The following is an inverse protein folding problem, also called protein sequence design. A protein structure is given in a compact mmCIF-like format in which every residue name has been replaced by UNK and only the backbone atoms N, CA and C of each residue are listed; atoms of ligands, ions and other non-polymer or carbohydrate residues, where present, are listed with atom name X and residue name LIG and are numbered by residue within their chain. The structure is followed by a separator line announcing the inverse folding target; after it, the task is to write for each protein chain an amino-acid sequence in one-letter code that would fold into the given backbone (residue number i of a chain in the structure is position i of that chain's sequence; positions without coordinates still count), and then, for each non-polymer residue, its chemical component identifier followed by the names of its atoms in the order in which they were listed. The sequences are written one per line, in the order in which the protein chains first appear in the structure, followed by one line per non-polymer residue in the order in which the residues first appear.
data_IF_070966890237
#
_entry.id   IF_070966890237
#
_cell.length_a   1.000
_cell.length_b   1.000
_cell.length_c   1.000
_cell.angle_alpha   90.00
_cell.angle_beta   90.00
_cell.angle_gamma   90.00
#
_symmetry.space_group_name_H-M   'P 1'
#
loop_
_entity.id
_entity.type
_entity.pdbx_description
1 polymer ?
#
# COMPACT_ATOMS: atom_id res chain seq x y z
N UNK A 1 -11.41 5.69 0.87
CA UNK A 1 -11.13 4.51 1.19
C UNK A 1 -9.96 3.81 0.94
N UNK A 2 -9.47 2.52 1.22
CA UNK A 2 -8.62 2.17 1.01
C UNK A 2 -8.28 0.57 0.61
N UNK A 3 -8.51 0.24 -0.27
CA UNK A 3 -8.40 -1.00 -0.54
C UNK A 3 -7.24 -1.95 -0.66
N UNK A 4 -7.11 -2.80 -0.04
CA UNK A 4 -6.04 -4.12 0.28
C UNK A 4 -6.20 -5.02 -0.11
N UNK A 5 -5.59 -5.83 -1.36
CA UNK A 5 -5.53 -6.87 -1.75
C UNK A 5 -4.30 -7.72 -1.96
N UNK A 6 -4.41 -8.86 -1.53
CA UNK A 6 -3.24 -10.05 -1.40
C UNK A 6 -3.41 -11.34 -2.65
N UNK A 7 -2.76 -10.99 -3.32
CA UNK A 7 -2.36 -11.78 -4.52
C UNK A 7 -1.81 -13.04 -4.19
N UNK A 8 -2.89 -13.69 -3.54
CA UNK A 8 -2.41 -15.41 -3.41
C UNK A 8 -1.41 -15.24 -2.15
N UNK A 9 -0.86 -16.60 -2.94
CA UNK A 9 0.56 -16.38 -1.60
C UNK A 9 2.31 -15.71 -2.29
N UNK A 10 1.67 -14.97 -2.87
CA UNK A 10 3.09 -14.80 -3.87
C UNK A 10 3.61 -13.64 -2.54
N UNK A 11 3.48 -13.26 -1.63
CA UNK A 11 4.08 -11.82 -0.62
C UNK A 11 3.57 -10.86 -1.27
N UNK A 12 3.11 -10.65 -2.05
CA UNK A 12 2.54 -8.97 -2.89
C UNK A 12 1.18 -9.06 -2.50
N UNK A 13 1.05 -7.56 -2.04
CA UNK A 13 0.03 -6.90 -1.37
C UNK A 13 -0.28 -5.58 -2.41
N UNK A 14 -1.63 -5.25 -3.11
CA UNK A 14 -1.74 -4.31 -4.25
C UNK A 14 -2.95 -3.43 -3.02
N UNK A 15 -2.24 -2.04 -2.46
CA UNK A 15 -3.48 -0.95 -2.14
C UNK A 15 -3.63 0.20 -2.68
N UNK A 16 -5.18 0.35 -3.02
CA UNK A 16 -5.43 1.35 -3.45
C UNK A 16 -6.04 2.23 -2.86
N UNK A 17 -5.94 3.45 -3.23
CA UNK A 17 -6.32 4.41 -2.40
C UNK A 17 -7.47 5.40 -3.06
N UNK A 18 -8.54 5.45 -2.62
CA UNK A 18 -9.51 6.57 -3.27
C UNK A 18 -9.59 8.13 -2.11
N UNK A 19 -9.07 9.07 -2.54
CA UNK A 19 -8.97 10.09 -1.59
C UNK A 19 -10.11 11.43 -2.23
N UNK A 20 -10.94 12.49 -1.66
CA UNK A 20 -11.76 12.88 -1.99
C UNK A 20 -12.07 14.06 -0.59
N UNK A 21 -11.80 15.58 -0.89
CA UNK A 21 -11.43 16.34 -0.09
C UNK A 21 -12.96 17.86 -0.43
N UNK A 22 -12.97 18.47 0.87
CA UNK A 22 -14.19 19.12 0.51
C UNK A 22 -13.91 20.34 -0.58
N UNK A 23 -12.71 20.61 -0.20
CA UNK A 23 -11.36 21.68 -1.08
C UNK A 23 -10.26 20.98 -1.32
N UNK A 24 -9.64 21.29 -2.04
CA UNK A 24 -8.22 20.90 -2.59
C UNK A 24 -7.17 21.12 -1.20
N UNK A 25 -6.74 20.06 -0.97
CA UNK A 25 -5.49 19.50 0.29
C UNK A 25 -4.72 18.99 -0.05
N UNK A 26 -3.48 18.81 0.50
CA UNK A 26 -2.11 18.13 0.46
C UNK A 26 -2.21 17.23 0.87
N UNK A 27 -1.98 15.79 0.11
CA UNK A 27 -2.28 14.26 0.21
C UNK A 27 -0.70 13.43 0.74
N UNK A 28 -0.56 13.50 2.04
CA UNK A 28 0.64 12.46 2.34
C UNK A 28 0.46 10.98 2.52
N UNK A 29 1.10 10.26 1.37
CA UNK A 29 1.08 8.69 1.87
C UNK A 29 2.84 8.57 2.59
N UNK A 30 2.23 7.82 4.00
CA UNK A 30 3.27 7.32 4.34
C UNK A 30 3.67 5.87 4.69
N UNK A 31 5.02 6.10 4.84
CA UNK A 31 6.02 4.45 5.42
C UNK A 31 6.92 4.56 6.58
N UNK A 32 7.24 3.64 7.19
CA UNK A 32 8.04 3.67 8.82
C UNK A 32 8.47 2.22 8.63
N UNK A 33 9.65 2.65 8.88
CA UNK A 33 10.42 0.93 9.33
C UNK A 33 11.71 1.46 10.58
N UNK A 34 11.50 0.44 11.65
CA UNK A 34 11.46 1.01 12.91
C UNK A 34 12.92 0.09 13.46
N UNK A 35 13.39 -0.57 12.32
CA UNK A 35 14.83 -1.31 12.45
C UNK A 35 16.45 -0.81 12.04
N UNK A 36 15.85 -0.62 10.48
CA UNK A 36 17.00 0.15 9.82
C UNK A 36 16.11 1.57 8.54
N UNK A 37 17.19 1.94 8.02
CA UNK A 37 16.66 3.05 7.57
C UNK A 37 16.20 2.62 5.87
N UNK A 38 15.38 3.17 5.37
CA UNK A 38 14.64 2.99 4.33
C UNK A 38 15.74 3.27 2.60
N UNK A 39 15.53 2.48 1.81
CA UNK A 39 16.41 2.86 0.50
C UNK A 39 15.34 3.36 -0.36
N UNK A 40 15.64 4.97 -1.02
CA UNK A 40 14.35 5.47 -1.73
C UNK A 40 14.64 5.34 -3.35
N UNK A 41 14.16 5.57 -4.31
CA UNK A 41 14.65 5.73 -5.20
C UNK A 41 13.19 6.62 -6.49
N UNK A 42 13.42 7.14 -6.86
CA UNK A 42 12.59 8.25 -7.81
C UNK A 42 13.03 7.41 -9.00
N UNK A 43 11.59 7.06 -9.92
CA UNK A 43 11.72 7.41 -11.01
C UNK A 43 10.71 7.74 -11.67
N UNK A 44 10.23 7.96 -12.97
CA UNK A 44 9.59 8.68 -14.01
C UNK A 44 8.11 8.77 -13.31
N UNK A 45 7.33 7.61 -13.38
CA UNK A 45 6.19 7.46 -12.75
C UNK A 45 6.00 7.09 -11.76
N UNK A 46 6.71 6.29 -10.64
CA UNK A 46 6.76 5.92 -9.50
C UNK A 46 7.97 6.39 -8.42
N UNK A 47 7.56 6.06 -7.04
CA UNK A 47 8.90 6.08 -6.19
C UNK A 47 8.64 4.73 -5.48
N UNK A 48 10.20 4.06 -5.41
CA UNK A 48 10.50 2.75 -5.49
C UNK A 48 10.96 2.89 -3.77
N UNK A 49 10.22 2.56 -2.80
CA UNK A 49 10.97 2.63 -1.34
C UNK A 49 11.10 1.26 -1.00
N UNK A 50 12.15 0.97 -0.43
CA UNK A 50 12.73 -0.51 0.35
C UNK A 50 12.82 0.13 1.80
N UNK A 51 12.18 -0.80 2.40
CA UNK A 51 12.20 -1.38 3.61
C UNK A 51 12.95 -2.35 4.09
N UNK A 52 13.45 -2.52 4.76
CA UNK A 52 14.57 -3.91 5.57
C UNK A 52 14.80 -4.06 7.39
N UNK A 53 14.14 -5.14 7.83
CA UNK A 53 14.37 -5.52 8.85
C UNK A 53 15.84 -6.32 9.37
N UNK A 54 16.03 -6.49 10.49
CA UNK A 54 17.84 -6.80 11.01
C UNK A 54 17.95 -8.74 10.82
N UNK A 55 16.37 -9.53 10.29
CA UNK A 55 15.90 -10.90 9.86
C UNK A 55 16.16 -11.14 8.85
N UNK A 56 15.96 -10.58 7.71
CA UNK A 56 16.73 -10.73 6.28
C UNK A 56 14.97 -10.11 5.76
N UNK A 57 14.02 -9.69 6.57
CA UNK A 57 13.00 -9.31 6.22
C UNK A 57 12.54 -8.39 4.98
N UNK A 58 12.38 -8.74 3.74
CA UNK A 58 12.12 -6.98 3.51
C UNK A 58 10.90 -6.67 2.74
N UNK A 59 10.44 -5.33 2.86
CA UNK A 59 9.31 -4.96 1.85
C UNK A 59 9.42 -4.17 0.77
N UNK A 60 8.96 -4.15 -0.43
CA UNK A 60 9.80 -2.96 -1.74
C UNK A 60 7.89 -2.53 -1.69
N UNK A 61 7.68 -1.03 -1.66
CA UNK A 61 6.42 -0.39 -2.22
C UNK A 61 7.22 0.17 -3.40
N UNK A 62 6.51 -0.41 -4.61
CA UNK A 62 6.37 0.61 -5.71
C UNK A 62 4.95 1.27 -5.65
N UNK A 63 5.41 2.69 -5.79
CA UNK A 63 3.98 3.75 -4.79
C UNK A 63 4.04 4.35 -6.30
N UNK A 64 2.75 4.42 -6.77
CA UNK A 64 2.25 5.29 -7.97
C UNK A 64 0.91 6.34 -7.60
N UNK A 65 1.32 7.41 -8.13
CA UNK A 65 -0.02 8.51 -7.72
C UNK A 65 -0.44 9.42 -8.79
N UNK A 66 -1.81 9.59 -8.56
CA UNK A 66 -2.75 9.99 -9.72
C UNK A 66 -2.15 12.06 -9.97
N UNK A 67 -1.52 12.43 -9.24
CA UNK A 67 -0.98 14.22 -8.65
C UNK A 67 0.78 13.73 -8.70
N UNK A 68 1.20 14.49 -9.10
CA UNK A 68 2.39 15.08 -8.76
C UNK A 68 2.93 15.00 -7.74
N UNK A 69 3.76 14.06 -6.82
CA UNK A 69 4.33 14.48 -5.16
C UNK A 69 5.56 14.91 -5.13
N UNK A 70 5.78 14.82 -4.01
CA UNK A 70 7.29 15.61 -3.32
C UNK A 70 8.00 14.58 -2.31
N UNK A 71 8.96 13.40 -2.23
CA UNK A 71 9.23 12.59 -1.29
C UNK A 71 10.07 13.55 -0.42
N UNK A 72 10.47 12.50 1.17
CA UNK A 72 10.95 12.80 2.07
C UNK A 72 10.92 11.64 2.92
N UNK A 73 12.42 11.51 3.21
CA UNK A 73 13.01 10.75 4.21
C UNK A 73 13.53 11.31 5.42
N UNK A 74 12.97 11.56 6.75
CA UNK A 74 13.68 12.11 8.03
C UNK A 74 13.19 10.66 8.70
N UNK A 75 14.38 10.78 9.99
CA UNK A 75 15.04 10.11 10.82
C UNK A 75 14.39 10.00 12.36
N UNK A 76 13.94 11.33 12.21
CA UNK A 76 13.32 11.88 13.96
C UNK A 76 11.92 11.98 14.05
N UNK A 77 11.37 11.55 14.95
CA UNK A 77 10.16 11.51 15.28
C UNK A 77 9.43 13.50 15.65
N UNK A 78 8.50 13.38 15.67
CA UNK A 78 7.73 14.78 15.87
C UNK A 78 8.72 15.65 16.82
N UNK A 79 8.28 14.59 18.33
CA UNK A 79 8.63 14.98 19.35
C UNK A 79 9.21 13.91 19.98
N UNK A 80 10.36 14.42 20.49
CA UNK A 80 11.32 13.20 21.01
C UNK A 80 11.09 12.08 21.81
N UNK A 81 11.12 10.69 21.97
CA UNK A 81 10.43 9.70 22.65
C UNK A 81 11.82 9.49 24.03
N UNK A 82 10.90 10.31 24.59
CA UNK A 82 11.54 10.36 26.30
C UNK A 82 11.17 9.34 27.20
N UNK A 83 12.20 8.59 27.71
CA UNK A 83 12.04 7.73 29.03
C UNK A 83 11.27 8.43 29.91
N UNK A 84 10.21 8.76 30.05
CA UNK A 84 9.48 9.58 31.18
C UNK A 84 8.91 8.90 32.75
N UNK A 85 8.35 7.88 32.49
CA UNK A 85 8.33 6.30 33.30
C UNK A 85 9.22 5.44 33.61
N UNK A 86 10.89 6.34 33.78
CA UNK A 86 12.30 5.30 33.86
C UNK A 86 11.91 3.80 33.84
N UNK A 87 11.43 3.45 32.38
CA UNK A 87 11.51 1.80 31.98
C UNK A 87 12.79 1.53 32.18
N UNK A 88 12.71 0.00 32.80
CA UNK A 88 14.44 -0.10 32.90
C UNK A 88 14.17 -1.69 31.67
N UNK A 89 14.88 -2.25 31.56
CA UNK A 89 15.10 -3.55 30.71
C UNK A 89 15.23 -4.53 31.68
N UNK A 90 15.31 -5.78 31.21
CA UNK A 90 15.80 -6.92 31.92
C UNK A 90 16.72 -7.45 33.13
N UNK A 91 17.90 -6.27 32.36
CA UNK A 91 19.55 -5.82 32.93
C UNK A 91 19.40 -4.71 33.98
N UNK A 92 18.19 -4.34 34.21
CA UNK A 92 17.85 -3.18 35.06
C UNK A 92 18.49 -1.57 34.26
N UNK A 93 18.80 -1.87 32.98
CA UNK A 93 19.50 -0.23 32.53
C UNK A 93 18.04 0.10 32.22
N UNK A 94 18.08 1.70 32.18
CA UNK A 94 16.89 2.43 30.98
C UNK A 94 17.33 2.13 29.70
N UNK A 95 15.67 1.82 29.19
CA UNK A 95 15.40 1.76 27.83
C UNK A 95 15.80 3.09 27.40
N UNK A 96 16.80 3.19 26.20
CA UNK A 96 16.48 4.08 25.25
C UNK A 96 15.81 3.74 24.36
N UNK A 97 15.20 4.26 23.75
CA UNK A 97 14.10 4.33 22.39
C UNK A 97 14.96 4.94 21.04
N UNK A 98 15.27 4.46 20.44
CA UNK A 98 16.34 4.58 19.11
C UNK A 98 15.55 5.56 18.05
N UNK A 99 15.70 6.57 17.43
CA UNK A 99 14.80 6.86 16.04
C UNK A 99 14.25 5.22 15.43
N UNK A 100 13.38 6.46 15.01
CA UNK A 100 12.42 5.11 13.59
C UNK A 100 12.87 6.19 12.20
N UNK A 101 12.69 5.91 11.11
CA UNK A 101 12.71 6.56 9.93
C UNK A 101 11.07 6.83 9.19
N UNK A 102 10.81 7.81 8.54
CA UNK A 102 9.93 8.26 8.60
C UNK A 102 9.60 8.96 6.84
N UNK A 103 9.00 7.92 6.03
CA UNK A 103 8.85 8.27 4.44
C UNK A 103 7.36 8.97 3.93
N UNK A 104 7.88 10.23 3.46
CA UNK A 104 6.51 10.79 3.05
C UNK A 104 6.63 11.04 1.34
N UNK A 105 5.36 10.53 0.75
CA UNK A 105 5.01 11.46 -0.81
C UNK A 105 3.96 12.10 -0.59
N UNK A 106 4.12 13.38 -0.99
CA UNK A 106 3.13 14.39 -0.67
C UNK A 106 2.71 15.53 -1.68
N UNK A 107 1.41 14.98 -1.99
CA UNK A 107 0.68 15.75 -3.51
C UNK A 107 0.75 17.22 -3.37
N UNK A 108 1.05 18.01 -4.85
CA UNK A 108 0.91 19.00 -4.61
C UNK A 108 -1.32 19.27 -4.73
N UNK A 109 -1.48 20.26 -3.66
CA UNK A 109 -3.06 20.86 -3.28
C UNK A 109 -3.45 19.73 -4.47
N UNK A 110 -4.65 19.12 -4.36
CA UNK A 110 -5.88 18.61 -5.13
C UNK A 110 -7.07 18.28 -4.32
N UNK A 111 -8.26 18.19 -5.00
CA UNK A 111 -9.47 18.08 -4.38
C UNK A 111 -9.27 16.49 -4.12
N UNK A 112 -8.73 15.49 -5.27
CA UNK A 112 -9.16 14.18 -5.68
C UNK A 112 -7.49 13.55 -5.87
N UNK A 113 -7.10 12.73 -4.88
CA UNK A 113 -6.32 12.33 -4.89
C UNK A 113 -6.05 10.28 -5.00
N UNK A 114 -5.17 9.75 -5.70
CA UNK A 114 -5.53 8.34 -5.64
C UNK A 114 -3.90 7.98 -5.83
N UNK A 115 -4.07 6.45 -4.94
CA UNK A 115 -2.44 6.13 -4.91
C UNK A 115 -2.83 4.43 -5.60
N UNK A 116 -1.66 4.04 -5.57
CA UNK A 116 -1.38 2.29 -5.90
C UNK A 116 -0.44 2.42 -5.34
N UNK A 117 -0.13 1.41 -4.69
CA UNK A 117 0.73 1.10 -4.21
C UNK A 117 0.87 -0.57 -4.67
N UNK A 118 1.81 -1.60 -4.95
CA UNK A 118 2.54 -2.50 -5.16
C UNK A 118 3.76 -2.91 -4.05
N UNK A 119 2.94 -3.43 -3.11
CA UNK A 119 3.59 -4.04 -1.84
C UNK A 119 4.29 -5.62 -2.07
N UNK A 120 5.65 -5.74 -2.37
CA UNK A 120 6.11 -6.94 -2.58
C UNK A 120 6.60 -7.18 -1.00
N UNK A 121 6.75 -8.19 -0.28
CA UNK A 121 7.21 -8.48 1.23
C UNK A 121 7.83 -10.12 1.06
N UNK A 122 8.97 -10.09 1.33
CA UNK A 122 9.49 -11.72 1.59
C UNK A 122 11.20 -11.30 2.36
N UNK A 123 11.55 -12.81 2.04
CA UNK A 123 12.76 -13.02 3.05
C UNK A 123 13.76 -13.42 1.58
N UNK A 124 14.66 -13.98 2.33
CA UNK A 124 15.84 -14.89 1.10
C UNK A 124 14.85 -16.10 0.74
N UNK A 125 13.92 -16.34 0.77
CA UNK A 125 13.16 -16.80 -0.09
C UNK A 125 13.20 -16.73 -1.79
N UNK A 126 13.21 -15.62 -2.51
CA UNK A 126 13.21 -15.19 -3.69
C UNK A 126 14.07 -13.73 -3.50
N UNK A 127 14.09 -13.24 -4.66
CA UNK A 127 14.32 -11.82 -5.07
C UNK A 127 12.53 -11.05 -5.07
N UNK A 128 13.25 -9.59 -5.28
CA UNK A 128 12.12 -8.69 -5.35
C UNK A 128 11.49 -8.95 -7.10
N UNK A 129 9.93 -9.07 -7.04
CA UNK A 129 8.84 -8.95 -7.86
C UNK A 129 9.40 -7.76 -8.69
N UNK A 130 9.40 -8.26 -10.29
CA UNK A 130 9.54 -6.97 -10.90
C UNK A 130 8.15 -6.80 -11.17
N UNK A 131 8.45 -4.95 -11.11
CA UNK A 131 7.06 -4.26 -10.88
C UNK A 131 6.92 -3.66 -12.47
N UNK A 132 5.92 -3.85 -13.36
CA UNK A 132 5.89 -3.15 -15.30
C UNK A 132 5.05 -2.47 -14.99
N UNK A 133 5.35 -0.89 -15.33
CA UNK A 133 3.37 0.08 -15.87
C UNK A 133 4.22 0.10 -17.55
N UNK A 134 2.71 0.01 -17.61
CA UNK A 134 2.49 -0.21 -19.11
C UNK A 134 0.93 1.06 -19.51
N UNK A 135 1.06 2.34 -19.13
CA UNK A 135 -0.20 3.89 -19.19
C UNK A 135 -0.92 3.24 -17.90
N UNK A 136 -2.66 2.79 -17.94
CA UNK A 136 -3.01 2.22 -16.56
C UNK A 136 -3.09 0.88 -16.52
N UNK A 137 -1.76 0.42 -16.96
CA UNK A 137 -1.72 -1.08 -16.21
C UNK A 137 -0.33 -1.62 -15.44
N UNK A 138 -0.96 -2.07 -13.86
CA UNK A 138 0.89 -2.24 -13.69
C UNK A 138 0.77 -3.92 -13.61
N UNK A 139 1.75 -4.47 -14.30
CA UNK A 139 2.10 -5.91 -14.08
C UNK A 139 3.19 -6.30 -12.66
N UNK A 140 2.46 -7.58 -12.54
CA UNK A 140 3.63 -8.09 -11.12
C UNK A 140 3.54 -9.74 -11.06
N UNK A 141 4.19 -10.28 -11.65
CA UNK A 141 4.14 -11.74 -11.86
C UNK A 141 3.43 -11.70 -12.69
N UNK A 142 2.62 -12.67 -13.04
CA UNK A 142 1.23 -13.51 -13.11
C UNK A 142 0.01 -12.24 -12.93
N UNK A 143 0.20 -11.15 -12.47
CA UNK A 143 -0.77 -10.62 -12.44
C UNK A 143 -0.69 -9.33 -13.03
N UNK A 144 -2.18 -9.10 -13.30
CA UNK A 144 -2.58 -7.62 -14.11
C UNK A 144 -3.25 -6.80 -13.45
N UNK A 145 -2.91 -5.57 -12.71
CA UNK A 145 -3.57 -4.53 -11.73
C UNK A 145 -3.92 -3.71 -13.14
N UNK A 146 -5.69 -2.96 -13.36
CA UNK A 146 -5.90 -1.59 -13.91
C UNK A 146 -6.48 -1.12 -12.89
N UNK A 147 -6.27 0.05 -13.04
CA UNK A 147 -6.91 1.27 -11.85
C UNK A 147 -7.23 2.45 -12.58
N UNK A 148 -8.37 2.99 -12.58
CA UNK A 148 -7.75 4.69 -12.53
C UNK A 148 -6.98 5.39 -11.56
N UNK A 149 -5.72 5.51 -12.23
CA UNK A 149 -4.94 6.58 -11.75
C UNK A 149 -4.99 7.95 -12.05
N UNK A 150 -6.01 8.82 -12.19
CA UNK A 150 -5.70 10.12 -12.55
C UNK A 150 -6.94 11.08 -11.29
N UNK A 151 -6.97 12.28 -11.73
CA UNK A 151 -7.83 12.58 -10.87
C UNK A 151 -9.61 12.54 -11.09
N UNK A 152 -9.55 12.60 -12.95
CA UNK A 152 -11.13 12.36 -13.37
C UNK A 152 -11.72 11.04 -13.21
N UNK A 153 -13.54 11.37 -13.37
CA UNK A 153 -13.80 9.90 -13.36
C UNK A 153 -13.97 8.98 -12.17
N UNK A 154 -14.43 8.47 -12.23
CA UNK A 154 -15.02 7.28 -10.60
C UNK A 154 -13.50 6.34 -10.39
N UNK A 155 -13.36 6.41 -8.90
CA UNK A 155 -12.36 5.21 -8.55
C UNK A 155 -12.75 4.29 -9.03
N UNK A 156 -11.31 2.95 -9.93
CA UNK A 156 -12.26 1.66 -10.18
C UNK A 156 -10.63 0.92 -10.54
N UNK A 157 -10.52 -0.17 -9.34
CA UNK A 157 -9.56 -1.44 -9.56
C UNK A 157 -9.73 -2.43 -10.28
N UNK A 158 -9.07 -3.48 -11.31
CA UNK A 158 -8.89 -4.53 -11.30
C UNK A 158 -8.10 -5.25 -11.29
N UNK A 159 -8.22 -6.69 -10.51
CA UNK A 159 -7.10 -7.35 -10.10
C UNK A 159 -7.03 -8.48 -10.51
N UNK A 160 -6.31 -9.43 -11.74
CA UNK A 160 -6.35 -10.51 -12.71
C UNK A 160 -5.59 -11.46 -12.64
N UNK A 161 -5.34 -12.63 -12.61
CA UNK A 161 -4.31 -13.31 -12.64
C UNK A 161 -4.29 -14.19 -14.25
N UNK A 162 -3.65 -13.80 -14.97
CA UNK A 162 -3.42 -14.52 -16.01
C UNK A 162 -3.59 -15.79 -16.62
N UNK A 163 -3.08 -16.78 -16.21
CA UNK A 163 -3.40 -18.31 -16.13
C UNK A 163 -4.39 -18.29 -14.68
N UNK A 164 -4.79 -17.91 -14.22
CA UNK A 164 -5.75 -18.67 -12.69
C UNK A 164 -7.12 -17.76 -13.40
N UNK A 165 -8.45 -18.49 -12.99
CA UNK A 165 -9.81 -17.57 -13.20
C UNK A 165 -10.42 -16.95 -12.08
N UNK A 166 -9.08 -15.94 -11.30
CA UNK A 166 -9.06 -15.33 -10.56
C UNK A 166 -9.03 -14.14 -10.22
N UNK A 167 -10.27 -12.91 -9.92
CA UNK A 167 -10.12 -11.61 -9.99
C UNK A 167 -10.61 -11.19 -9.09
N UNK A 168 -10.47 -9.61 -8.94
CA UNK A 168 -11.42 -9.23 -7.96
C UNK A 168 -11.20 -7.49 -9.25
N UNK A 169 -12.50 -7.11 -8.96
CA UNK A 169 -13.21 -5.56 -9.45
C UNK A 169 -13.87 -5.15 -8.98
N UNK A 170 -13.83 -3.87 -8.41
CA UNK A 170 -14.34 -2.97 -8.00
C UNK A 170 -14.74 -1.77 -8.93
N UNK A 171 -15.61 -0.49 -8.88
CA UNK A 171 -15.95 0.43 -9.72
C UNK A 171 -16.61 1.21 -9.15
N UNK A 172 -16.20 2.10 -8.57
CA UNK A 172 -17.50 3.28 -7.04
C UNK A 172 -18.23 3.87 -8.65
N UNK A 173 -18.23 3.99 -9.65
CA UNK A 173 -19.40 4.68 -10.40
C UNK A 173 -20.06 3.78 -11.41
N UNK A 174 -19.71 2.05 -11.10
CA UNK A 174 -20.89 0.73 -11.08
C UNK A 174 -21.55 -0.18 -10.34
N UNK A 175 -22.13 -0.67 -10.56
CA UNK A 175 -22.43 -1.99 -9.26
C UNK A 175 -22.83 -1.27 -7.76
N UNK A 176 -23.30 -0.27 -8.11
CA UNK A 176 -23.65 0.60 -6.52
C UNK A 176 -22.33 0.57 -5.98
N UNK A 177 -21.08 0.87 -6.40
CA UNK A 177 -19.98 0.47 -6.00
C UNK A 177 -19.55 -0.87 -5.15
N UNK A 178 -20.48 -1.82 -5.58
CA UNK A 178 -19.61 -3.29 -5.00
C UNK A 178 -18.81 -3.98 -5.75
N UNK A 179 -18.07 -4.56 -4.64
CA UNK A 179 -16.23 -5.13 -5.26
C UNK A 179 -16.79 -6.82 -5.76
N UNK A 180 -16.86 -6.99 -6.48
CA UNK A 180 -17.11 -8.43 -7.38
C UNK A 180 -15.64 -9.32 -7.38
N UNK A 181 -15.86 -10.36 -6.84
CA UNK A 181 -14.57 -11.61 -6.71
C UNK A 181 -14.86 -12.67 -7.15
N UNK A 182 -13.76 -12.95 -8.34
CA UNK A 182 -13.70 -14.61 -8.53
C UNK A 182 -12.48 -15.21 -7.65
N UNK A 183 -12.78 -16.67 -7.47
CA UNK A 183 -11.70 -17.15 -6.90
C UNK A 183 -12.02 -18.82 -7.16
N UNK A 184 -10.64 -19.17 -6.61
CA UNK A 184 -10.59 -20.79 -6.74
C UNK A 184 -10.53 -21.09 -5.33
N UNK A 185 -11.25 -22.07 -4.89
CA UNK A 185 -10.95 -22.93 -3.21
C UNK A 185 -11.52 -24.19 -3.58
N UNK A 186 -10.84 -24.82 -3.03
CA UNK A 186 -10.54 -26.17 -3.67
C UNK A 186 -10.82 -26.82 -5.04
N UNK A 187 -10.69 -26.36 -5.89
CA UNK A 187 -10.73 -26.67 -7.41
C UNK A 187 -12.07 -26.40 -7.71
N UNK A 188 -13.19 -25.92 -6.89
CA UNK A 188 -14.02 -24.76 -7.30
C UNK A 188 -13.99 -23.67 -7.30
N UNK A 189 -14.47 -22.92 -8.49
CA UNK A 189 -14.93 -21.82 -8.81
C UNK A 189 -15.68 -20.89 -7.93
N UNK A 190 -15.62 -19.70 -6.64
CA UNK A 190 -16.33 -18.92 -5.97
C UNK A 190 -16.34 -17.76 -6.45
N UNK A 191 -17.50 -16.96 -6.66
CA UNK A 191 -17.89 -15.90 -7.34
C UNK A 191 -18.30 -15.10 -5.47
N UNK A 192 -18.57 -13.93 -5.14
CA UNK A 192 -18.79 -13.17 -4.24
C UNK A 192 -18.92 -11.79 -4.46
N UNK A 193 -20.27 -11.07 -4.23
CA UNK A 193 -20.47 -9.76 -4.59
C UNK A 193 -19.92 -9.00 -2.95
N UNK A 194 -19.41 -7.87 -2.73
CA UNK A 194 -19.04 -7.65 -1.11
C UNK A 194 -19.63 -6.08 -1.51
N UNK A 195 -20.51 -5.67 -0.56
CA UNK A 195 -20.92 -4.71 -0.37
C UNK A 195 -20.90 -3.95 0.71
N UNK A 196 -20.85 -3.20 1.15
CA UNK A 196 -20.72 -2.42 2.70
C UNK A 196 -21.92 -3.06 3.45
N UNK A 197 -21.34 -2.76 5.10
CA UNK A 197 -22.19 -3.38 5.65
C UNK A 197 -21.66 -2.80 7.35
N UNK A 198 -22.54 -2.00 7.88
CA UNK A 198 -22.05 -1.44 9.33
C UNK A 198 -22.03 -2.62 10.24
N UNK A 199 -20.91 -2.43 11.15
CA UNK A 199 -20.86 -3.47 11.91
C UNK A 199 -21.61 -3.10 13.24
N UNK A 200 -22.09 -4.67 14.12
CA UNK A 200 -23.15 -4.44 14.68
C UNK A 200 -22.18 -4.16 16.21
N UNK A 201 -22.66 -3.18 16.61
CA UNK A 201 -22.05 -2.49 17.74
C UNK A 201 -22.12 -3.16 18.87
N UNK A 202 -20.78 -3.47 19.42
CA UNK A 202 -20.77 -3.92 20.90
C UNK A 202 -21.14 -3.47 21.67
N UNK A 203 -22.45 -3.64 22.62
CA UNK A 203 -23.16 -3.27 23.74
C UNK A 203 -22.49 -3.66 25.16
#
# INVERSE_FOLDING_TARGET
RRHIIQLGNTGVYVIYDELEGKEAVTWSYLLHTVELPMEMQELPDEVKVTGKNKDGGISVAHLFSSAKTEQAIVDTFFCAPTNWKNVTNALGKAVKYPNHWHFSSTTIPCKTARFLTVMDTHGNNRADMKVVRQGNTVQVGDWIITCNLTEKGKAAISVTHQAEKVSLKYDAGKKEGATIITDQVQGKQVNKVLTDYLPDFEI
#
